data_IF_951377370677
#
_entry.id   IF_951377370677
#
_cell.length_a   1.000
_cell.length_b   1.000
_cell.length_c   1.000
_cell.angle_alpha   90.00
_cell.angle_beta   90.00
_cell.angle_gamma   90.00
#
_symmetry.space_group_name_H-M   'P 1'
#
loop_
_entity.id
_entity.type
_entity.pdbx_description
1 polymer ?
#
# COMPACT_ATOMS: atom_id res chain seq x y z
N UNK A 1 -20.36 -20.67 -4.13
CA UNK A 1 -19.82 -19.35 -4.69
C UNK A 1 -18.47 -19.43 -4.60
N UNK A 2 -17.99 -19.17 -5.50
CA UNK A 2 -16.64 -19.97 -5.67
C UNK A 2 -15.42 -18.66 -4.93
N UNK A 3 -14.60 -19.76 -4.03
CA UNK A 3 -13.40 -18.86 -2.95
C UNK A 3 -12.75 -18.03 -4.36
N UNK A 4 -12.08 -18.66 -6.27
CA UNK A 4 -11.70 -17.40 -6.44
C UNK A 4 -12.20 -16.46 -7.22
N UNK A 5 -13.35 -16.70 -7.22
CA UNK A 5 -14.30 -14.78 -7.74
C UNK A 5 -14.59 -13.84 -6.97
N UNK A 6 -14.40 -14.37 -5.48
CA UNK A 6 -14.19 -13.40 -4.54
C UNK A 6 -12.56 -12.99 -4.02
N UNK A 7 -11.29 -14.12 -4.10
CA UNK A 7 -10.07 -13.19 -4.41
C UNK A 7 -9.92 -12.69 -5.51
N UNK A 8 -10.47 -12.70 -6.52
CA UNK A 8 -10.04 -11.70 -7.91
C UNK A 8 -10.83 -10.56 -7.44
N UNK A 9 -12.12 -10.89 -6.86
CA UNK A 9 -12.88 -9.41 -6.56
C UNK A 9 -12.00 -8.59 -5.59
N UNK A 10 -12.10 -9.37 -4.27
CA UNK A 10 -10.51 -8.55 -3.57
C UNK A 10 -9.78 -7.42 -4.05
N UNK A 11 -8.44 -8.39 -5.20
CA UNK A 11 -7.30 -8.25 -5.64
C UNK A 11 -8.02 -6.71 -6.56
N UNK A 12 -8.98 -6.83 -7.72
CA UNK A 12 -9.30 -5.71 -8.27
C UNK A 12 -9.99 -4.58 -7.25
N UNK A 13 -10.42 -4.93 -6.38
CA UNK A 13 -10.78 -3.76 -5.55
C UNK A 13 -9.41 -3.35 -4.81
N UNK A 14 -8.65 -3.83 -4.55
CA UNK A 14 -7.52 -3.18 -3.93
C UNK A 14 -6.46 -2.49 -4.91
N UNK A 15 -6.52 -2.84 -6.15
CA UNK A 15 -5.98 -2.12 -7.11
C UNK A 15 -6.36 -0.92 -7.77
N UNK A 16 -7.32 -0.81 -7.46
CA UNK A 16 -8.52 0.58 -7.65
C UNK A 16 -8.06 1.35 -6.87
N UNK A 17 -8.13 0.67 -5.32
CA UNK A 17 -8.24 1.61 -3.94
C UNK A 17 -6.75 2.36 -4.00
N UNK A 18 -5.67 1.22 -4.34
CA UNK A 18 -4.36 1.71 -4.76
C UNK A 18 -3.78 3.06 -6.12
N UNK A 19 -4.40 2.33 -6.85
CA UNK A 19 -4.42 3.91 -7.68
C UNK A 19 -5.19 4.97 -7.43
N UNK A 20 -5.99 5.25 -6.52
CA UNK A 20 -6.54 6.67 -5.95
C UNK A 20 -6.09 6.58 -4.62
N UNK A 21 -4.86 5.89 -4.07
CA UNK A 21 -4.50 6.20 -2.78
C UNK A 21 -3.32 7.09 -3.41
N UNK A 22 -2.67 6.34 -4.70
CA UNK A 22 -1.77 6.87 -5.58
C UNK A 22 -1.72 8.18 -5.90
N UNK A 23 -2.77 8.70 -6.00
CA UNK A 23 -3.20 10.07 -6.84
C UNK A 23 -3.24 10.84 -5.72
N UNK A 24 -3.94 10.53 -4.28
CA UNK A 24 -3.73 11.57 -3.11
C UNK A 24 -2.35 11.44 -2.71
N UNK A 25 -1.50 10.58 -2.53
CA UNK A 25 -0.41 10.34 -1.43
C UNK A 25 0.88 9.97 -2.82
N UNK A 26 1.22 10.79 -3.68
CA UNK A 26 2.56 10.46 -4.81
C UNK A 26 3.69 9.14 -3.77
N UNK A 27 4.26 9.86 -3.34
CA UNK A 27 5.05 9.52 -1.89
C UNK A 27 4.51 8.05 -1.72
N UNK A 28 3.58 7.46 -1.50
CA UNK A 28 2.59 6.22 -1.43
C UNK A 28 3.69 4.82 -2.75
N UNK A 29 3.44 5.34 -3.60
CA UNK A 29 4.24 4.88 -4.75
C UNK A 29 5.53 4.44 -4.88
N UNK A 30 6.73 4.93 -4.33
CA UNK A 30 7.74 4.79 -4.13
C UNK A 30 7.90 3.81 -2.73
N UNK A 31 7.29 4.00 -1.98
CA UNK A 31 7.67 2.97 -0.78
C UNK A 31 6.81 2.01 -0.91
N UNK A 32 5.67 1.74 -2.23
CA UNK A 32 4.84 0.31 -2.44
C UNK A 32 6.34 -0.73 -3.46
N UNK A 33 6.79 -0.15 -4.07
CA UNK A 33 7.96 -0.09 -5.07
C UNK A 33 9.42 -0.47 -4.21
N UNK A 34 9.53 0.16 -3.18
CA UNK A 34 10.53 -0.22 -2.61
C UNK A 34 10.36 -1.71 -1.50
N UNK A 35 8.86 -1.85 -1.53
CA UNK A 35 8.37 -3.29 -0.72
C UNK A 35 8.57 -4.28 -1.80
N UNK A 36 8.49 -4.15 -2.90
CA UNK A 36 8.39 -5.38 -4.02
C UNK A 36 10.00 -5.30 -4.67
N UNK A 37 10.52 -4.39 -4.64
CA UNK A 37 12.09 -4.79 -4.40
C UNK A 37 12.71 -5.39 -3.52
N UNK A 38 12.30 -5.11 -2.37
CA UNK A 38 12.82 -6.19 -1.13
C UNK A 38 12.13 -7.02 -1.15
N UNK A 39 11.01 -7.70 -1.36
CA UNK A 39 10.52 -8.94 -1.84
C UNK A 39 11.03 -9.58 -2.56
N UNK A 40 11.65 -9.20 -3.76
CA UNK A 40 12.01 -9.63 -4.82
C UNK A 40 13.92 -10.16 -4.22
N UNK A 41 14.17 -8.78 -4.02
CA UNK A 41 15.95 -9.34 -3.48
C UNK A 41 16.05 -9.84 -1.95
N UNK A 42 14.72 -10.69 -1.26
CA UNK A 42 14.82 -11.26 0.12
C UNK A 42 15.35 -10.33 1.04
N UNK A 43 15.33 -8.82 0.78
CA UNK A 43 15.77 -7.96 1.73
C UNK A 43 14.63 -7.57 2.91
N UNK A 44 15.38 -7.02 3.83
CA UNK A 44 14.66 -6.70 4.96
C UNK A 44 13.17 -5.61 4.49
N UNK A 45 11.69 -6.53 4.36
CA UNK A 45 10.22 -5.97 3.75
C UNK A 45 10.12 -5.63 5.02
N UNK A 46 10.15 -6.34 6.65
CA UNK A 46 9.78 -5.70 7.54
C UNK A 46 9.81 -4.38 7.95
N UNK A 47 11.18 -3.79 7.79
CA UNK A 47 11.12 -2.29 8.20
C UNK A 47 10.78 -1.08 7.19
N UNK A 48 10.65 -1.60 5.78
CA UNK A 48 9.55 -0.92 4.77
C UNK A 48 8.34 -0.68 4.98
N UNK A 49 7.68 -1.74 5.64
CA UNK A 49 6.08 -2.17 6.01
C UNK A 49 5.97 -1.03 7.07
N UNK A 50 6.87 -1.21 8.45
CA UNK A 50 6.97 -0.18 9.06
C UNK A 50 6.82 1.05 8.95
N UNK A 51 7.68 1.56 8.43
CA UNK A 51 8.04 2.85 7.81
C UNK A 51 6.91 3.15 7.20
N UNK A 52 6.34 2.57 6.12
CA UNK A 52 5.06 2.57 5.24
C UNK A 52 3.53 2.51 6.07
N UNK A 53 3.20 2.09 7.16
CA UNK A 53 2.42 2.21 8.01
C UNK A 53 2.12 3.61 8.96
N UNK A 54 3.95 3.97 9.51
CA UNK A 54 4.00 5.18 10.06
C UNK A 54 3.60 6.53 9.26
N UNK A 55 3.99 6.23 7.77
CA UNK A 55 3.48 7.09 7.21
C UNK A 55 2.49 7.43 6.71
N UNK A 56 1.64 6.11 6.61
CA UNK A 56 0.17 6.30 6.36
C UNK A 56 -0.74 7.00 7.26
N UNK A 57 -0.27 6.58 8.38
CA UNK A 57 -0.40 7.14 9.93
C UNK A 57 -0.67 8.70 10.35
N UNK A 58 0.62 8.85 9.72
CA UNK A 58 1.41 10.48 9.52
C UNK A 58 0.06 10.89 8.36
N UNK A 59 -0.17 10.35 7.51
CA UNK A 59 -0.86 11.13 6.77
C UNK A 59 -2.54 10.99 6.85
N UNK A 60 -3.20 10.35 7.86
CA UNK A 60 -4.26 10.16 8.53
C UNK A 60 -4.35 11.51 9.55
N UNK A 61 -3.07 11.50 10.39
CA UNK A 61 -3.18 12.57 11.05
C UNK A 61 -3.42 14.18 10.77
N UNK A 62 -2.06 13.89 9.74
CA UNK A 62 -2.03 15.69 9.24
C UNK A 62 -3.40 16.06 8.43
N UNK A 63 -4.40 15.25 8.05
CA UNK A 63 -5.58 15.11 7.56
C UNK A 63 -6.74 15.56 7.94
N UNK A 64 -6.50 15.24 9.45
CA UNK A 64 -7.54 15.26 10.74
C UNK A 64 -7.39 16.99 11.48
N UNK A 65 -6.51 17.82 11.27
CA UNK A 65 -6.22 19.20 11.64
C UNK A 65 -6.52 20.02 10.66
N UNK A 66 -7.42 19.92 9.11
CA UNK A 66 -7.68 20.85 8.54
C UNK A 66 -9.58 20.94 8.28
#
# INVERSE_FOLDING_TARGET
>A
MNRLIKRALAQWQSWQTRRRLYRAIPALRSLDQAEREAIQKHGRVNDIRRQKAAFMLQALKGNANG
#
